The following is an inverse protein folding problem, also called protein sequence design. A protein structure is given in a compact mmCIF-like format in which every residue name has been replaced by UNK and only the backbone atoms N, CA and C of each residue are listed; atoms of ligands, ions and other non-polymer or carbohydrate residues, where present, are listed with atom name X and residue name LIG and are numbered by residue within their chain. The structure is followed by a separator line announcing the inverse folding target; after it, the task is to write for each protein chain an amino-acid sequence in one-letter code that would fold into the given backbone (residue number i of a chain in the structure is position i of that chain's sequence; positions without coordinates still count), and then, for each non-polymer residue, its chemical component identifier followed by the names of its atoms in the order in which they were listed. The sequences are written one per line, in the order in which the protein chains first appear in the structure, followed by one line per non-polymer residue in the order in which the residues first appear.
data_IF_206217847979
#
_entry.id   IF_206217847979
#
_cell.length_a   1.000
_cell.length_b   1.000
_cell.length_c   1.000
_cell.angle_alpha   90.00
_cell.angle_beta   90.00
_cell.angle_gamma   90.00
#
_symmetry.space_group_name_H-M   'P 1'
#
loop_
_entity.id
_entity.type
_entity.pdbx_description
1 polymer ?
#
# COMPACT_ATOMS: atom_id res chain seq x y z
N UNK A 1 -0.61 -4.32 26.11
CA UNK A 1 0.42 -4.90 25.36
C UNK A 1 0.87 -3.53 24.76
N UNK A 2 2.08 -3.24 24.89
CA UNK A 2 2.23 -1.99 24.17
C UNK A 2 4.18 -2.32 23.09
N UNK A 3 3.45 -1.74 21.96
CA UNK A 3 4.62 -2.39 21.14
C UNK A 3 5.06 -0.85 20.32
N UNK A 4 6.33 -0.67 20.47
CA UNK A 4 7.11 -0.18 20.28
C UNK A 4 7.79 -0.07 18.66
N UNK A 5 7.12 -0.19 17.38
CA UNK A 5 7.82 -0.18 16.54
C UNK A 5 9.02 1.18 16.17
N UNK A 6 10.16 0.60 16.20
CA UNK A 6 11.33 1.63 16.20
C UNK A 6 11.63 2.14 14.47
N UNK A 7 11.45 3.18 14.25
CA UNK A 7 11.81 3.85 13.43
C UNK A 7 12.79 3.18 12.49
N UNK A 8 12.44 3.38 11.05
CA UNK A 8 13.53 3.27 9.46
C UNK A 8 14.78 3.64 10.52
N UNK A 9 15.97 2.85 10.11
CA UNK A 9 17.50 3.03 10.02
C UNK A 9 17.46 3.37 8.58
N UNK A 10 17.33 4.61 7.92
CA UNK A 10 18.10 4.73 6.92
C UNK A 10 19.58 5.37 6.50
N UNK A 11 20.27 3.86 6.34
CA UNK A 11 21.84 4.30 6.61
C UNK A 11 22.23 4.36 4.36
N UNK A 12 22.07 6.04 4.27
CA UNK A 12 22.81 6.69 3.33
C UNK A 12 23.89 6.15 3.79
N UNK A 13 24.95 5.96 3.02
CA UNK A 13 26.64 6.57 2.96
C UNK A 13 27.08 8.01 3.11
N UNK A 14 26.60 8.47 4.01
CA UNK A 14 26.82 9.75 4.72
C UNK A 14 25.31 10.76 5.50
N UNK A 15 24.50 9.90 5.48
CA UNK A 15 23.21 11.04 5.89
C UNK A 15 22.48 10.05 6.95
N UNK A 16 22.70 9.99 8.19
CA UNK A 16 22.04 9.64 9.08
C UNK A 16 20.99 10.84 9.75
N UNK A 17 19.63 9.88 9.35
CA UNK A 17 18.60 10.79 9.89
C UNK A 17 17.68 10.03 10.38
N UNK A 18 16.99 10.54 11.90
CA UNK A 18 16.36 10.13 13.05
C UNK A 18 14.72 9.64 12.10
N UNK A 19 14.56 8.38 12.45
CA UNK A 19 13.39 7.24 11.64
C UNK A 19 12.27 7.83 11.75
N UNK A 20 11.39 7.85 11.43
CA UNK A 20 9.84 8.00 11.65
C UNK A 20 9.57 6.85 12.61
N UNK A 21 8.97 7.09 14.22
CA UNK A 21 8.70 6.20 14.75
C UNK A 21 6.67 6.05 14.28
N UNK A 22 6.29 4.85 14.40
CA UNK A 22 5.05 4.45 14.86
C UNK A 22 4.99 3.34 15.95
N UNK A 23 3.93 4.37 16.70
CA UNK A 23 3.32 3.11 17.88
C UNK A 23 1.77 2.27 17.38
N UNK A 24 2.10 1.26 17.61
CA UNK A 24 0.87 0.70 17.64
C UNK A 24 0.38 -0.19 18.60
N UNK A 25 -0.53 0.42 19.42
CA UNK A 25 -1.07 -0.25 20.63
C UNK A 25 -1.10 -2.26 20.50
N UNK A 26 -1.11 -2.58 19.62
CA UNK A 26 -1.92 -4.20 19.45
C UNK A 26 -1.41 -4.71 17.82
N UNK A 27 -0.32 -5.15 18.07
CA UNK A 27 0.01 -6.04 16.79
C UNK A 27 -0.74 -7.58 16.85
N UNK A 28 -1.45 -7.99 15.10
CA UNK A 28 -1.61 -9.25 15.67
C UNK A 28 -0.99 -9.79 13.87
N UNK A 29 -1.04 -11.07 13.93
CA UNK A 29 -0.91 -11.90 12.53
C UNK A 29 -1.42 -11.34 11.59
N UNK A 30 -2.46 -10.69 11.42
CA UNK A 30 -3.05 -9.92 10.15
C UNK A 30 -2.73 -8.54 10.25
N UNK A 31 -2.22 -7.75 11.39
CA UNK A 31 -1.85 -6.41 11.63
C UNK A 31 -1.01 -6.27 9.88
N UNK A 32 -1.32 -5.21 8.77
CA UNK A 32 -0.32 -4.70 7.84
C UNK A 32 -0.09 -3.36 8.73
N UNK A 33 1.13 -2.65 8.21
CA UNK A 33 1.56 -1.31 8.31
C UNK A 33 1.59 -1.20 6.66
N UNK A 34 1.80 0.19 6.25
CA UNK A 34 2.24 0.76 4.56
C UNK A 34 2.73 2.10 5.29
N UNK A 35 3.67 2.08 4.49
CA UNK A 35 4.48 3.01 4.44
C UNK A 35 4.74 4.00 2.95
N UNK A 36 5.16 5.11 3.08
CA UNK A 36 5.68 5.60 1.33
C UNK A 36 7.01 6.54 1.70
N UNK A 37 7.91 5.73 0.53
CA UNK A 37 9.14 6.02 0.03
C UNK A 37 9.40 6.66 -0.57
N UNK A 38 10.28 7.77 -0.13
CA UNK A 38 10.12 8.99 -1.32
C UNK A 38 11.59 8.88 -1.37
N UNK A 39 12.63 8.28 -2.10
CA UNK A 39 13.64 8.30 -2.34
C UNK A 39 14.16 9.89 -2.80
N UNK A 40 15.77 10.35 -2.30
CA UNK A 40 15.87 11.69 -2.74
C UNK A 40 17.55 11.48 -3.13
N UNK A 41 17.47 11.98 -4.13
CA UNK A 41 19.10 11.70 -4.72
C UNK A 41 19.25 11.22 -6.22
N UNK A 42 20.54 11.01 -6.13
CA UNK A 42 20.52 10.23 -7.72
C UNK A 42 21.19 8.67 -7.33
N UNK A 43 21.06 8.25 -6.68
CA UNK A 43 21.44 6.81 -6.47
C UNK A 43 20.79 5.94 -7.07
N UNK A 44 21.11 4.51 -7.20
CA UNK A 44 21.34 3.55 -8.11
C UNK A 44 20.97 2.22 -7.25
N UNK A 45 20.19 2.77 -6.04
CA UNK A 45 19.76 1.61 -4.89
C UNK A 45 19.26 2.02 -3.49
N UNK A 46 18.48 2.09 -2.50
CA UNK A 46 17.63 2.11 -1.65
C UNK A 46 18.07 0.80 -0.63
N UNK A 47 18.50 1.25 0.84
CA UNK A 47 18.52 0.09 1.69
C UNK A 47 16.96 0.44 3.05
N UNK A 48 16.49 -0.57 2.72
CA UNK A 48 14.99 -0.02 3.65
C UNK A 48 15.39 -1.22 5.03
N UNK A 49 15.24 -0.86 6.20
CA UNK A 49 15.39 -1.38 7.32
C UNK A 49 14.20 -1.00 8.61
N UNK A 50 13.15 -1.74 8.45
CA UNK A 50 12.14 -1.82 9.02
C UNK A 50 12.71 -2.73 10.70
N UNK A 51 12.50 -2.05 12.13
CA UNK A 51 12.46 -2.67 12.82
C UNK A 51 10.97 -2.71 13.57
N UNK A 52 10.43 -3.71 14.60
CA UNK A 52 9.24 -4.27 15.55
C UNK A 52 9.70 -4.30 17.08
N UNK A 53 9.45 -3.18 17.49
CA UNK A 53 10.23 -4.17 19.17
C UNK A 53 8.12 -4.37 20.12
N UNK A 54 8.41 -5.28 19.87
CA UNK A 54 6.98 -5.67 20.76
C UNK A 54 7.08 -6.59 22.36
N UNK A 55 6.14 -6.67 23.08
CA UNK A 55 6.10 -7.71 24.00
C UNK A 55 5.52 -8.49 23.86
N UNK A 56 5.74 -9.94 23.75
CA UNK A 56 5.29 -11.40 23.41
C UNK A 56 4.37 -11.49 24.44
N UNK A 57 3.28 -12.59 24.04
CA UNK A 57 2.54 -13.24 24.98
C UNK A 57 3.08 -13.69 26.39
N UNK A 58 4.40 -14.19 26.58
CA UNK A 58 5.06 -14.47 27.81
C UNK A 58 5.74 -13.16 28.32
N UNK A 59 5.35 -11.83 28.06
CA UNK A 59 6.32 -10.96 28.85
C UNK A 59 7.58 -10.71 28.53
N UNK A 60 7.74 -11.35 27.26
CA UNK A 60 9.46 -11.63 26.86
C UNK A 60 9.57 -10.39 25.61
N UNK A 61 10.36 -9.27 25.97
CA UNK A 61 11.02 -8.11 24.49
C UNK A 61 11.00 -8.62 23.34
N UNK A 62 11.01 -8.52 22.07
CA UNK A 62 11.17 -9.30 21.21
C UNK A 62 11.86 -7.78 19.97
N UNK A 63 12.64 -7.82 19.36
CA UNK A 63 13.06 -7.17 18.37
C UNK A 63 13.08 -8.04 17.50
N UNK A 64 12.51 -7.59 16.18
CA UNK A 64 12.42 -8.02 15.18
C UNK A 64 12.85 -7.10 13.55
N UNK A 65 13.95 -7.28 13.20
CA UNK A 65 14.56 -6.54 12.25
C UNK A 65 14.57 -6.82 10.58
N UNK A 66 13.65 -6.52 9.47
CA UNK A 66 14.26 -7.11 8.33
C UNK A 66 14.66 -5.57 7.63
N UNK A 67 15.52 -6.40 6.59
CA UNK A 67 16.38 -5.43 5.60
C UNK A 67 16.26 -5.85 4.32
N UNK A 68 15.67 -4.67 3.77
CA UNK A 68 15.74 -5.23 1.95
C UNK A 68 16.15 -4.70 0.79
N UNK A 69 16.92 -4.52 0.35
CA UNK A 69 17.85 -3.50 -0.53
C UNK A 69 16.38 -3.61 -2.06
N UNK A 70 16.43 -2.35 -2.28
CA UNK A 70 15.89 -2.03 -3.90
C UNK A 70 16.82 -1.52 -4.68
N UNK A 71 16.94 -2.01 -5.85
CA UNK A 71 17.26 -1.15 -6.96
C UNK A 71 16.43 0.16 -7.21
N UNK A 72 16.87 1.26 -7.99
CA UNK A 72 16.48 2.42 -8.46
C UNK A 72 16.50 2.27 -9.91
N UNK A 73 15.58 2.23 -10.76
CA UNK A 73 15.51 2.60 -12.05
C UNK A 73 14.64 3.74 -12.41
N UNK A 74 15.66 4.80 -13.63
CA UNK A 74 14.83 5.49 -14.00
C UNK A 74 13.80 5.04 -15.21
N UNK A 75 14.52 4.01 -15.70
CA UNK A 75 13.80 3.56 -17.21
C UNK A 75 12.07 2.65 -16.53
N UNK A 76 11.42 3.49 -16.71
CA UNK A 76 9.93 3.03 -16.65
C UNK A 76 9.21 1.48 -17.23
N UNK A 77 10.32 0.96 -18.00
CA UNK A 77 9.52 -0.36 -19.02
C UNK A 77 10.40 -1.17 -17.56
N UNK A 78 11.57 -1.32 -17.03
CA UNK A 78 12.44 -1.34 -16.34
C UNK A 78 11.67 -2.00 -15.08
N UNK A 79 11.20 -0.25 -14.60
CA UNK A 79 9.98 -0.49 -13.23
C UNK A 79 8.80 -0.87 -13.45
N UNK A 80 8.25 -1.71 -14.73
CA UNK A 80 7.41 -1.99 -15.03
C UNK A 80 7.15 -3.64 -15.35
N UNK A 81 8.76 -4.02 -14.98
CA UNK A 81 8.75 -6.16 -15.28
C UNK A 81 8.88 -5.91 -16.96
N UNK A 82 8.86 -5.41 -17.44
CA UNK A 82 8.78 -5.32 -18.74
C UNK A 82 10.36 -6.12 -19.69
N UNK A 83 11.07 -6.76 -19.32
CA UNK A 83 12.73 -7.10 -19.35
C UNK A 83 12.14 -7.70 -20.85
N UNK A 84 13.41 -7.31 -21.60
CA UNK A 84 13.48 -8.76 -22.71
C UNK A 84 13.48 -10.04 -22.51
N UNK A 85 12.67 -10.87 -23.30
CA UNK A 85 12.54 -12.39 -23.50
C UNK A 85 13.87 -13.11 -22.97
N UNK A 86 15.08 -12.86 -23.24
CA UNK A 86 16.14 -13.39 -23.14
C UNK A 86 17.08 -12.98 -21.75
N UNK A 87 16.65 -11.79 -20.94
CA UNK A 87 17.33 -12.17 -19.63
C UNK A 87 16.44 -12.99 -18.50
N UNK A 88 14.62 -13.03 -18.83
CA UNK A 88 14.02 -13.52 -17.82
C UNK A 88 14.13 -14.66 -18.12
N UNK A 89 14.48 -15.65 -18.92
CA UNK A 89 15.21 -17.17 -19.06
C UNK A 89 16.49 -17.16 -18.16
N UNK A 90 17.21 -16.53 -17.75
CA UNK A 90 18.83 -16.31 -16.70
C UNK A 90 17.81 -16.25 -15.82
N UNK A 91 17.30 -15.52 -15.13
CA UNK A 91 16.89 -14.62 -13.79
C UNK A 91 16.08 -15.71 -13.31
N UNK A 92 14.94 -16.42 -14.54
CA UNK A 92 14.26 -17.45 -13.99
C UNK A 92 14.89 -19.26 -12.98
N UNK A 93 16.40 -18.99 -13.71
CA UNK A 93 17.31 -20.17 -12.83
C UNK A 93 17.95 -20.01 -11.33
N UNK A 94 17.98 -18.02 -11.38
CA UNK A 94 18.84 -17.94 -10.10
C UNK A 94 17.21 -17.50 -8.57
N UNK A 95 16.47 -17.94 -8.99
CA UNK A 95 14.46 -18.17 -7.90
C UNK A 95 14.86 -16.29 -7.83
N UNK A 96 14.78 -15.01 -8.16
CA UNK A 96 15.01 -13.64 -8.14
C UNK A 96 13.97 -13.42 -8.79
N UNK A 97 12.61 -13.84 -8.48
CA UNK A 97 11.46 -13.13 -8.96
C UNK A 97 10.64 -11.84 -8.44
N UNK A 98 11.65 -11.00 -8.13
CA UNK A 98 11.15 -9.61 -7.48
C UNK A 98 10.91 -8.22 -8.59
N UNK A 99 11.48 -8.46 -9.36
CA UNK A 99 11.75 -7.21 -10.06
C UNK A 99 10.39 -6.73 -11.27
N UNK A 100 9.23 -6.23 -10.15
CA UNK A 100 8.17 -5.42 -10.99
C UNK A 100 7.45 -4.89 -10.20
N UNK A 101 6.15 -4.47 -10.26
CA UNK A 101 5.00 -3.69 -9.96
C UNK A 101 4.62 -4.70 -8.89
N UNK A 102 4.72 -4.82 -7.67
CA UNK A 102 3.35 -5.62 -6.73
C UNK A 102 2.13 -5.05 -7.00
N UNK A 103 1.37 -5.26 -7.81
CA UNK A 103 0.42 -5.39 -7.95
C UNK A 103 -0.81 -5.07 -6.57
N UNK A 104 -0.87 -5.98 -5.70
CA UNK A 104 -1.31 -6.22 -4.86
C UNK A 104 -0.95 -4.76 -3.64
N UNK A 105 0.38 -4.97 -3.61
CA UNK A 105 0.48 -4.23 -2.64
C UNK A 105 0.67 -2.11 -3.30
N UNK A 106 0.31 -1.92 -4.27
CA UNK A 106 0.06 -0.91 -4.89
C UNK A 106 -1.83 -0.70 -4.99
N UNK A 107 -2.58 -2.00 -5.45
CA UNK A 107 -4.06 -1.68 -5.26
C UNK A 107 -4.47 -1.40 -3.49
N UNK A 108 -3.57 -2.54 -3.02
CA UNK A 108 -4.27 -1.95 -1.39
C UNK A 108 -4.22 -0.21 -0.96
N UNK A 109 -2.58 -0.02 -1.39
CA UNK A 109 -2.32 1.04 -0.97
C UNK A 109 -2.69 2.33 -1.49
N UNK A 110 -3.53 2.35 -2.86
CA UNK A 110 -4.50 3.27 -3.36
C UNK A 110 -5.73 3.44 -2.78
N UNK A 111 -6.35 2.11 -2.60
CA UNK A 111 -7.92 1.94 -1.85
C UNK A 111 -7.81 2.65 -0.67
N UNK A 112 -6.82 2.41 0.19
CA UNK A 112 -6.05 2.82 1.47
C UNK A 112 -6.60 4.92 1.41
N UNK A 113 -5.60 5.24 0.75
CA UNK A 113 -5.27 6.60 0.12
C UNK A 113 -6.46 7.29 -0.21
N UNK A 114 -7.06 6.25 -1.29
CA UNK A 114 -8.35 7.04 -1.65
C UNK A 114 -9.43 7.36 -1.00
N UNK A 115 -9.65 6.49 0.32
CA UNK A 115 -10.59 6.34 1.51
C UNK A 115 -10.41 7.21 2.19
N UNK A 116 -8.93 7.48 2.44
CA UNK A 116 -8.26 9.06 3.27
C UNK A 116 -8.92 10.23 2.79
N UNK A 117 -8.98 10.45 1.16
CA UNK A 117 -8.87 11.49 0.53
C UNK A 117 -10.38 11.62 0.69
N UNK A 118 -11.33 10.78 0.18
CA UNK A 118 -12.73 10.80 0.51
C UNK A 118 -12.97 11.02 2.22
N UNK A 119 -12.42 10.75 3.03
CA UNK A 119 -13.13 11.22 4.56
C UNK A 119 -12.67 12.37 4.58
N UNK A 120 -11.70 13.06 3.86
CA UNK A 120 -11.56 14.29 4.23
C UNK A 120 -12.58 15.65 3.07
N UNK A 121 -13.30 14.44 2.65
CA UNK A 121 -14.05 14.94 0.98
C UNK A 121 -13.49 15.46 -0.08
N UNK A 122 -12.03 15.21 -0.17
CA UNK A 122 -11.69 15.31 -1.00
C UNK A 122 -12.16 14.09 -2.27
N UNK A 123 -13.34 14.54 -2.77
CA UNK A 123 -13.73 13.15 -3.82
C UNK A 123 -12.94 12.89 -4.89
N UNK A 124 -12.76 14.11 -5.80
CA UNK A 124 -12.21 14.57 -6.96
C UNK A 124 -11.14 14.00 -6.98
N UNK A 125 -10.00 14.45 -5.72
CA UNK A 125 -8.62 13.75 -5.79
C UNK A 125 -8.55 12.42 -5.46
N UNK A 126 -9.36 11.84 -4.83
CA UNK A 126 -9.43 10.38 -4.33
C UNK A 126 -9.95 9.57 -5.61
N UNK A 127 -10.69 10.09 -6.69
CA UNK A 127 -11.37 9.41 -7.79
C UNK A 127 -9.86 9.47 -9.06
N UNK A 128 -9.51 10.46 -9.12
CA UNK A 128 -8.23 11.06 -9.88
C UNK A 128 -7.33 9.73 -9.50
N UNK A 129 -6.87 9.52 -8.02
CA UNK A 129 -6.18 8.59 -7.56
C UNK A 129 -6.71 7.05 -8.50
N UNK A 130 -7.90 6.68 -7.98
CA UNK A 130 -8.07 5.47 -8.37
C UNK A 130 -7.95 5.37 -9.79
N UNK A 131 -8.52 5.67 -10.61
CA UNK A 131 -8.42 5.72 -12.09
C UNK A 131 -6.84 5.75 -12.44
N UNK A 132 -6.08 6.66 -12.15
CA UNK A 132 -4.57 6.48 -12.08
C UNK A 132 -4.03 4.94 -11.95
N UNK A 133 -4.18 4.90 -10.44
CA UNK A 133 -3.86 3.40 -9.99
C UNK A 133 -4.65 2.18 -11.44
N UNK A 134 -5.78 2.47 -11.68
CA UNK A 134 -6.41 1.54 -12.46
C UNK A 134 -5.64 1.67 -13.53
N UNK A 135 -5.10 2.40 -14.56
CA UNK A 135 -4.35 2.63 -15.47
C UNK A 135 -2.59 2.14 -15.25
N UNK A 136 -2.44 1.84 -14.33
CA UNK A 136 -1.02 1.45 -13.71
C UNK A 136 -1.38 -0.02 -13.63
N UNK A 137 -1.88 -0.58 -13.14
CA UNK A 137 -2.38 -1.88 -13.00
C UNK A 137 -2.37 -2.58 -14.23
N UNK A 138 -3.16 -2.12 -15.04
CA UNK A 138 -3.70 -2.75 -16.12
C UNK A 138 -2.64 -2.74 -16.79
N UNK A 139 -1.32 -2.04 -17.18
CA UNK A 139 -0.31 -2.22 -17.61
C UNK A 139 0.37 -3.40 -17.28
N UNK A 140 1.01 -3.38 -15.70
CA UNK A 140 1.50 -4.04 -15.23
C UNK A 140 1.79 -5.49 -15.01
N UNK A 141 0.08 -5.53 -15.05
CA UNK A 141 -1.08 -6.89 -14.81
C UNK A 141 -0.30 -8.25 -15.96
N UNK A 142 0.71 -8.98 -15.75
CA UNK A 142 1.39 -9.63 -16.77
C UNK A 142 0.96 -11.40 -16.72
N UNK A 143 0.94 -11.60 -15.58
CA UNK A 143 0.54 -13.06 -14.57
C UNK A 143 -0.91 -12.98 -13.84
N UNK A 144 -0.92 -14.70 -13.67
CA UNK A 144 -2.64 -14.73 -13.36
C UNK A 144 -2.70 -13.90 -12.23
N UNK A 145 -1.57 -13.81 -11.01
CA UNK A 145 -1.89 -13.38 -10.16
C UNK A 145 -1.61 -11.62 -9.92
N UNK A 146 -1.13 -11.12 -10.70
CA UNK A 146 -1.39 -9.57 -10.66
C UNK A 146 -2.53 -9.39 -11.31
N UNK A 147 -3.04 -10.40 -12.29
CA UNK A 147 -4.87 -9.97 -12.71
C UNK A 147 -5.64 -10.38 -11.85
N UNK A 148 -5.83 -11.27 -10.97
CA UNK A 148 -6.68 -11.88 -9.97
C UNK A 148 -6.38 -10.24 -8.73
N UNK A 149 -5.22 -9.44 -8.47
CA UNK A 149 -5.05 -8.29 -7.62
C UNK A 149 -5.91 -6.94 -8.35
N UNK A 150 -5.76 -7.18 -9.49
CA UNK A 150 -5.92 -6.12 -10.14
C UNK A 150 -7.36 -6.32 -10.41
N UNK A 151 -8.31 -7.50 -10.30
CA UNK A 151 -9.88 -7.40 -10.11
C UNK A 151 -10.38 -7.28 -8.63
N UNK A 152 -9.36 -7.74 -7.92
CA UNK A 152 -9.64 -7.61 -6.25
C UNK A 152 -9.56 -5.85 -6.36
N UNK A 153 -8.71 -4.60 -7.32
CA UNK A 153 -8.64 -3.75 -6.54
C UNK A 153 -9.72 -2.75 -7.34
N UNK A 154 -10.29 -3.70 -8.86
CA UNK A 154 -11.64 -3.27 -9.47
C UNK A 154 -12.77 -3.21 -8.19
N UNK A 155 -13.10 -4.28 -7.73
CA UNK A 155 -14.13 -4.33 -6.79
C UNK A 155 -14.62 -3.38 -6.17
N UNK A 156 -13.00 -3.29 -5.30
CA UNK A 156 -12.68 -2.36 -4.17
C UNK A 156 -12.98 -0.53 -4.35
N UNK A 157 -12.21 -0.33 -5.58
CA UNK A 157 -12.19 0.28 -5.90
C UNK A 157 -14.14 1.20 -6.50
N UNK A 158 -14.61 0.21 -7.33
CA UNK A 158 -16.22 0.22 -7.60
C UNK A 158 -17.09 0.78 -6.37
N UNK A 159 -16.28 -0.34 -5.31
CA UNK A 159 -17.42 0.06 -4.00
C UNK A 159 -17.21 1.25 -3.21
N UNK A 160 -15.81 2.24 -3.45
CA UNK A 160 -15.82 3.46 -3.12
C UNK A 160 -16.00 4.12 -3.93
N UNK A 161 -16.05 4.29 -5.11
CA UNK A 161 -16.64 5.07 -6.26
C UNK A 161 -18.08 5.27 -5.73
N UNK A 162 -18.80 4.37 -6.09
CA UNK A 162 -20.33 4.22 -5.16
C UNK A 162 -20.47 5.07 -3.82
N UNK A 163 -19.71 4.70 -3.03
CA UNK A 163 -19.80 5.20 -1.89
C UNK A 163 -19.42 7.48 -2.09
N UNK A 164 -18.23 7.51 -2.17
CA UNK A 164 -18.52 9.11 -2.57
C UNK A 164 -18.83 9.56 -3.89
N UNK A 165 -19.77 8.85 -4.55
CA UNK A 165 -20.66 9.91 -5.42
C UNK A 165 -22.15 9.78 -4.76
N UNK A 166 -22.68 9.26 -3.56
CA UNK A 166 -23.86 8.72 -2.53
C UNK A 166 -23.08 10.03 -1.67
N UNK A 167 -22.36 10.20 -1.14
CA UNK A 167 -21.22 10.76 -0.09
C UNK A 167 -21.69 12.52 -0.78
N UNK A 168 -21.32 12.57 -2.06
CA UNK A 168 -21.50 13.68 -2.78
C UNK A 168 -22.82 14.35 -3.00
N UNK A 169 -23.82 13.63 -3.39
CA UNK A 169 -25.17 14.10 -3.68
C UNK A 169 -25.89 14.21 -2.66
N UNK A 170 -25.69 13.60 -1.64
CA UNK A 170 -26.39 14.04 -0.08
C UNK A 170 -26.04 14.91 0.45
N UNK A 171 -24.59 15.58 -0.10
CA UNK A 171 -23.95 17.02 0.81
C UNK A 171 -24.62 17.90 -0.04
N UNK A 172 -24.79 17.90 -1.41
CA UNK A 172 -25.56 18.43 -2.33
C UNK A 172 -26.97 18.75 -1.99
N UNK A 173 -27.91 17.77 -1.35
CA UNK A 173 -28.85 17.38 -0.98
C UNK A 173 -29.07 18.18 0.59
N UNK A 174 -28.43 17.93 1.13
CA UNK A 174 -28.90 17.65 2.34
C UNK A 174 -28.08 19.20 3.15
N UNK A 175 -26.92 19.60 2.68
CA UNK A 175 -25.75 20.41 3.23
C UNK A 175 -24.80 19.53 4.18
N UNK A 176 -23.44 19.90 4.15
CA UNK A 176 -22.24 19.23 5.20
C UNK A 176 -22.88 18.78 6.02
N UNK A 177 -23.89 18.75 6.91
CA UNK A 177 -24.28 19.31 8.54
C UNK A 177 -25.11 18.36 8.49
N UNK A 178 -25.89 17.29 8.02
CA UNK A 178 -27.07 15.87 8.34
C UNK A 178 -25.68 14.91 8.81
N UNK A 179 -25.99 14.41 9.72
CA UNK A 179 -25.32 13.75 10.33
C UNK A 179 -24.67 12.62 9.45
N UNK A 180 -23.60 12.35 9.86
CA UNK A 180 -22.24 11.01 8.82
C UNK A 180 -23.16 9.87 8.75
N UNK A 181 -23.90 9.42 8.21
CA UNK A 181 -24.46 7.99 8.00
C UNK A 181 -23.66 6.62 9.06
N UNK A 182 -24.27 6.17 9.79
CA UNK A 182 -23.27 5.01 10.94
C UNK A 182 -22.56 4.30 9.27
N UNK A 183 -23.67 3.95 8.88
CA UNK A 183 -22.93 3.03 7.57
C UNK A 183 -22.23 3.42 6.69
N UNK A 184 -21.97 4.57 6.36
CA UNK A 184 -21.25 5.10 5.44
C UNK A 184 -20.27 5.40 5.75
N UNK A 185 -20.07 5.52 7.15
CA UNK A 185 -19.09 5.54 7.99
C UNK A 185 -17.84 4.62 8.06
N UNK A 186 -18.76 2.67 8.73
CA UNK A 186 -18.59 1.93 8.59
C UNK A 186 -18.24 1.22 7.75
N UNK A 187 -18.13 1.79 6.61
CA UNK A 187 -17.69 1.06 5.29
C UNK A 187 -16.46 1.88 4.88
N UNK A 188 -16.40 3.08 4.51
CA UNK A 188 -15.05 3.89 4.67
C UNK A 188 -14.40 3.25 5.99
N UNK A 189 -14.29 2.89 7.04
CA UNK A 189 -13.34 2.52 8.18
C UNK A 189 -13.11 1.49 7.46
N UNK A 190 -13.51 0.58 7.15
CA UNK A 190 -13.34 -1.01 6.50
C UNK A 190 -12.74 -0.44 5.41
N UNK A 191 -12.53 0.27 4.36
CA UNK A 191 -12.14 0.06 3.18
C UNK A 191 -10.29 1.02 3.67
N UNK A 192 -9.84 1.84 5.01
CA UNK A 192 -8.68 2.56 5.23
C UNK A 192 -8.03 1.40 6.34
N UNK A 193 -8.69 0.40 5.98
CA UNK A 193 -7.88 -0.89 6.98
C UNK A 193 -7.72 -1.96 6.32
N UNK A 194 -7.89 -2.12 4.73
CA UNK A 194 -8.23 -3.27 4.19
C UNK A 194 -6.65 -4.34 4.35
N UNK A 195 -6.30 -5.10 4.57
CA UNK A 195 -5.60 -5.85 4.95
C UNK A 195 -5.57 -6.56 3.71
N UNK A 196 -4.11 -7.13 3.39
CA UNK A 196 -3.33 -8.13 2.21
C UNK A 196 -3.96 -9.67 2.58
N UNK A 197 -4.77 -10.19 3.95
CA UNK A 197 -5.76 -10.81 4.48
C UNK A 197 -7.22 -11.01 3.21
N UNK A 198 -8.03 -9.54 3.54
CA UNK A 198 -8.80 -9.55 3.28
C UNK A 198 -8.91 -8.96 1.45
N UNK A 199 -7.85 -9.20 0.96
CA UNK A 199 -7.79 -8.21 -0.24
C UNK A 199 -8.39 -9.27 -1.36
N UNK A 200 -8.01 -10.60 -1.08
CA UNK A 200 -8.59 -11.14 -2.54
C UNK A 200 -9.43 -11.66 -2.41
N UNK A 201 -10.42 -11.38 -3.34
CA UNK A 201 -11.29 -12.32 -3.91
C UNK A 201 -11.83 -13.74 -3.35
N UNK A 202 -12.47 -13.50 -2.17
CA UNK A 202 -13.06 -15.33 -1.91
C UNK A 202 -13.79 -15.55 -3.55
N UNK A 203 -13.23 -16.05 -4.29
CA UNK A 203 -13.78 -17.11 -4.70
C UNK A 203 -14.87 -18.06 -4.36
#
# INVERSE_FOLDING_TARGET
MRVEAHGFEWKNKGCERAGTQVRVPVIDDKSDVCFSLHPRGEEEGVVVQVKVKYVGKGGEEVLVVETREMGITRERGVAEGKEKEEEKKNKEKEGEREEGVNCGTVGITAVRKAASLASEMKYMEARILLISTQRLLQRVMSDERSQDDYLSFIVQAEKLDQFMREAQRSEEVFGKKLGRDDEASKAMFSMKNVSRHEWKIRA
#
